data_IF_269905195210
#
_entry.id   IF_269905195210
#
_cell.length_a   1.000
_cell.length_b   1.000
_cell.length_c   1.000
_cell.angle_alpha   90.00
_cell.angle_beta   90.00
_cell.angle_gamma   90.00
#
_symmetry.space_group_name_H-M   'P 1'
#
loop_
_entity.id
_entity.type
_entity.pdbx_description
1 polymer ?
#
# COMPACT_ATOMS: atom_id res chain seq x y z
N UNK A 1 -26.55 33.01 54.95
CA UNK A 1 -25.21 32.80 54.91
C UNK A 1 -24.59 31.61 53.91
N UNK A 2 -24.86 31.65 53.12
CA UNK A 2 -23.54 31.81 51.97
C UNK A 2 -22.79 30.34 52.76
N UNK A 3 -22.82 28.88 52.08
CA UNK A 3 -21.69 28.32 51.69
C UNK A 3 -21.97 27.42 50.53
N UNK A 4 -21.39 27.86 49.41
CA UNK A 4 -21.66 27.06 48.28
C UNK A 4 -21.02 25.96 47.79
N UNK A 5 -20.97 24.55 48.04
CA UNK A 5 -20.50 23.41 47.38
C UNK A 5 -20.08 23.70 46.01
N UNK A 6 -19.16 23.85 45.63
CA UNK A 6 -18.56 23.89 44.38
C UNK A 6 -17.60 22.57 43.89
N UNK A 7 -18.73 22.39 42.64
CA UNK A 7 -18.20 21.79 41.58
C UNK A 7 -16.86 21.25 41.38
N UNK A 8 -16.42 20.08 41.44
CA UNK A 8 -15.33 19.49 41.08
C UNK A 8 -15.39 18.23 40.33
N UNK A 9 -16.10 18.79 39.04
CA UNK A 9 -15.83 18.28 37.40
C UNK A 9 -14.51 17.88 37.01
N UNK A 10 -13.79 16.89 37.34
CA UNK A 10 -12.29 16.32 36.83
C UNK A 10 -12.83 16.11 35.59
N UNK A 11 -12.08 17.10 35.04
CA UNK A 11 -12.25 17.17 33.39
C UNK A 11 -10.99 15.51 32.94
N UNK A 12 -11.67 14.40 32.75
CA UNK A 12 -10.98 13.24 31.69
C UNK A 12 -11.16 13.79 30.45
N UNK A 13 -10.15 14.46 29.90
CA UNK A 13 -9.64 14.86 28.87
C UNK A 13 -8.87 14.21 28.28
N UNK A 14 -9.24 12.55 27.99
CA UNK A 14 -8.70 11.18 27.65
C UNK A 14 -7.80 11.94 26.07
N UNK A 15 -6.72 11.65 26.32
CA UNK A 15 -5.69 12.00 24.88
C UNK A 15 -6.17 10.75 24.31
N UNK A 16 -6.36 10.80 22.85
CA UNK A 16 -6.93 9.80 22.21
C UNK A 16 -5.33 9.38 21.24
N UNK A 17 -4.36 8.80 21.89
CA UNK A 17 -2.94 8.72 20.55
C UNK A 17 -4.06 7.79 19.67
N UNK A 18 -3.96 8.68 18.50
CA UNK A 18 -4.12 7.61 17.48
C UNK A 18 -2.93 6.95 17.28
N UNK A 19 -2.68 5.55 17.67
CA UNK A 19 -2.12 4.25 17.54
C UNK A 19 -1.54 4.05 16.02
N UNK A 20 -0.63 5.17 15.28
CA UNK A 20 -0.23 4.49 14.31
C UNK A 20 -0.19 3.27 13.58
N UNK A 21 -0.61 2.39 13.34
CA UNK A 21 0.23 1.11 13.08
C UNK A 21 1.38 1.25 12.61
N UNK A 22 2.58 0.40 13.09
CA UNK A 22 3.88 -0.08 12.45
C UNK A 22 3.80 0.05 11.19
N UNK A 23 4.79 0.73 10.04
CA UNK A 23 4.72 -0.45 8.83
C UNK A 23 5.15 -1.61 8.72
N UNK A 24 4.62 -2.23 8.15
CA UNK A 24 5.08 -3.77 7.56
C UNK A 24 6.72 -3.70 6.96
N UNK A 25 7.31 -4.62 7.78
CA UNK A 25 8.78 -4.95 7.51
C UNK A 25 9.38 -4.35 5.69
N UNK A 26 8.45 -5.25 5.01
CA UNK A 26 8.43 -4.73 3.48
C UNK A 26 7.87 -3.58 2.82
N UNK A 27 7.41 -2.86 3.65
CA UNK A 27 7.00 -1.53 3.33
C UNK A 27 7.60 -0.91 2.01
N UNK A 28 8.69 -0.75 2.91
CA UNK A 28 9.76 0.22 1.71
C UNK A 28 9.87 -0.39 0.23
N UNK A 29 10.64 -2.02 0.50
CA UNK A 29 10.54 -2.84 -0.63
C UNK A 29 9.72 -2.77 -1.81
N UNK A 30 7.92 -3.05 -1.29
CA UNK A 30 7.16 -3.01 -2.10
C UNK A 30 7.02 -1.80 -2.77
N UNK A 31 7.23 -0.55 -1.90
CA UNK A 31 7.42 0.91 -2.69
C UNK A 31 8.07 0.99 -3.66
N UNK A 32 9.63 0.91 -3.28
CA UNK A 32 10.89 0.42 -3.73
C UNK A 32 10.54 -0.19 -5.73
N UNK A 33 9.60 -1.23 -5.40
CA UNK A 33 9.49 -1.86 -6.41
C UNK A 33 8.20 -1.34 -7.52
N UNK A 34 7.29 -0.58 -7.00
CA UNK A 34 6.31 -0.31 -7.65
C UNK A 34 6.40 0.19 -9.17
N UNK A 35 7.12 1.55 -9.31
CA UNK A 35 7.31 1.90 -10.06
C UNK A 35 7.62 0.89 -11.30
N UNK A 36 8.66 -0.11 -11.46
CA UNK A 36 8.72 -0.78 -12.20
C UNK A 36 7.98 -1.69 -12.66
N UNK A 37 7.21 -2.21 -11.70
CA UNK A 37 6.06 -3.19 -11.85
C UNK A 37 4.75 -2.33 -13.16
N UNK A 38 4.25 -1.16 -12.25
CA UNK A 38 3.45 -0.46 -13.10
C UNK A 38 3.96 -0.06 -14.70
N UNK A 39 5.37 0.16 -14.80
CA UNK A 39 5.78 0.39 -15.98
C UNK A 39 5.99 -0.42 -17.04
N UNK A 40 5.94 -1.72 -16.45
CA UNK A 40 5.97 -3.32 -17.19
C UNK A 40 4.43 -3.52 -17.44
N UNK A 41 3.35 -2.86 -17.37
CA UNK A 41 2.08 -2.81 -17.13
C UNK A 41 1.51 -1.97 -18.09
N UNK A 42 2.33 -0.40 -18.52
CA UNK A 42 2.08 -0.17 -19.53
C UNK A 42 1.88 -0.12 -21.03
N UNK A 43 1.17 -0.53 -21.63
CA UNK A 43 1.55 -0.05 -23.47
C UNK A 43 1.71 0.85 -23.83
N UNK A 44 2.59 0.98 -24.97
CA UNK A 44 3.78 1.58 -25.26
C UNK A 44 2.62 2.82 -25.74
N UNK A 45 1.29 2.96 -26.19
CA UNK A 45 0.39 3.56 -26.57
C UNK A 45 -0.90 4.24 -25.53
N UNK A 46 -0.27 3.61 -23.85
CA UNK A 46 -0.84 4.37 -23.06
C UNK A 46 -0.41 5.12 -21.74
N UNK A 47 1.54 4.95 -22.13
CA UNK A 47 2.26 5.86 -21.78
C UNK A 47 2.41 6.89 -22.66
N UNK A 48 2.35 8.61 -22.94
CA UNK A 48 2.37 9.50 -23.89
C UNK A 48 4.10 9.32 -24.49
N UNK A 49 4.52 8.27 -24.49
CA UNK A 49 5.87 8.03 -25.01
C UNK A 49 5.32 7.29 -26.61
N UNK A 50 4.87 7.77 -27.26
CA UNK A 50 4.76 7.27 -28.48
C UNK A 50 5.58 8.31 -29.14
N UNK A 51 6.84 7.67 -29.46
CA UNK A 51 8.12 8.27 -30.26
C UNK A 51 9.25 8.49 -29.10
N UNK A 52 9.81 7.03 -29.10
CA UNK A 52 11.63 7.27 -28.71
C UNK A 52 11.40 6.05 -27.54
N UNK A 53 10.69 5.12 -27.14
CA UNK A 53 11.17 3.76 -25.95
C UNK A 53 11.45 4.45 -24.97
N UNK A 54 11.54 5.61 -24.48
CA UNK A 54 12.08 6.41 -22.96
C UNK A 54 10.43 6.09 -22.40
N UNK A 55 10.28 5.15 -20.70
CA UNK A 55 9.74 5.31 -20.09
C UNK A 55 9.60 6.48 -19.80
N UNK A 56 8.34 6.86 -19.58
CA UNK A 56 7.89 8.56 -19.26
C UNK A 56 8.00 8.24 -17.43
N UNK A 57 9.23 9.30 -16.71
CA UNK A 57 9.29 9.38 -15.63
C UNK A 57 7.56 8.57 -14.77
N UNK A 58 7.39 8.22 -14.56
CA UNK A 58 5.55 7.79 -13.68
C UNK A 58 6.34 8.20 -12.23
N UNK A 59 6.79 9.56 -11.87
CA UNK A 59 7.15 10.27 -10.89
C UNK A 59 5.23 10.52 -10.72
N UNK A 60 4.97 10.54 -9.33
CA UNK A 60 3.58 9.97 -9.04
C UNK A 60 2.79 9.58 -9.09
N UNK A 61 2.96 8.51 -10.23
CA UNK A 61 2.37 7.22 -10.70
C UNK A 61 1.87 6.12 -9.69
N UNK A 62 3.18 6.92 -8.63
CA UNK A 62 2.93 5.38 -7.36
C UNK A 62 2.36 6.10 -6.41
N UNK A 63 1.48 5.50 -5.42
CA UNK A 63 1.05 5.72 -4.32
C UNK A 63 2.11 6.12 -3.12
N UNK A 64 1.92 6.63 -2.22
CA UNK A 64 3.10 6.37 -0.97
C UNK A 64 2.74 5.62 0.25
N UNK A 65 1.24 5.15 0.38
CA UNK A 65 0.86 4.68 1.57
C UNK A 65 0.76 2.94 0.50
N UNK A 66 1.15 1.76 1.64
CA UNK A 66 1.24 0.84 1.88
C UNK A 66 0.10 -0.17 2.68
N UNK A 67 -1.07 -0.71 1.66
CA UNK A 67 -2.20 -1.37 2.94
C UNK A 67 -1.56 -2.85 2.41
N UNK A 68 -1.54 -3.47 3.82
CA UNK A 68 -1.41 -4.83 4.20
C UNK A 68 -2.85 -5.49 3.54
N UNK A 69 -3.01 -6.20 3.03
CA UNK A 69 -4.18 -7.26 2.92
C UNK A 69 -3.63 -8.52 3.85
N UNK A 70 -4.80 -9.41 3.86
CA UNK A 70 -5.29 -10.60 3.90
C UNK A 70 -4.18 -12.05 3.66
N UNK A 71 -3.65 -12.43 4.31
CA UNK A 71 -2.26 -13.02 4.18
C UNK A 71 -2.99 -14.16 3.43
N UNK A 72 -2.14 -14.38 1.99
CA UNK A 72 -2.69 -16.02 1.52
C UNK A 72 -1.84 -16.74 1.87
N UNK A 73 -2.53 -18.26 1.60
CA UNK A 73 -1.48 -19.94 1.46
C UNK A 73 -0.82 -19.73 0.66
N UNK A 74 0.61 -20.41 1.15
CA UNK A 74 1.69 -20.70 -0.20
C UNK A 74 0.98 -21.92 -0.65
N UNK A 75 1.30 -22.04 -2.19
CA UNK A 75 0.84 -22.79 -3.11
C UNK A 75 1.30 -24.47 -2.79
N UNK A 76 2.54 -24.46 -2.21
CA UNK A 76 3.34 -25.15 -1.63
C UNK A 76 3.71 -25.49 -0.33
N UNK A 77 3.21 -26.99 0.20
CA UNK A 77 3.74 -26.77 2.23
C UNK A 77 2.55 -26.06 3.02
N UNK A 78 2.74 -25.59 3.96
CA UNK A 78 1.99 -24.78 4.84
C UNK A 78 1.85 -23.42 5.37
N UNK A 79 2.78 -23.05 4.82
CA UNK A 79 3.22 -21.49 5.13
C UNK A 79 1.90 -20.49 4.57
N UNK A 80 2.22 -19.15 4.83
CA UNK A 80 1.93 -18.02 4.07
C UNK A 80 2.29 -16.96 3.68
N UNK A 81 2.01 -16.17 2.91
CA UNK A 81 2.40 -15.34 2.62
C UNK A 81 1.78 -13.98 2.86
N UNK A 82 2.69 -12.43 3.15
CA UNK A 82 2.49 -11.16 3.26
C UNK A 82 1.75 -10.75 2.10
N UNK A 83 1.29 -9.96 2.04
CA UNK A 83 0.65 -9.24 1.14
C UNK A 83 0.38 -7.64 1.00
N UNK A 84 0.97 -6.88 0.23
CA UNK A 84 1.43 -5.60 0.57
C UNK A 84 0.82 -4.90 -0.40
N UNK A 85 -0.62 -3.95 -1.04
CA UNK A 85 -1.19 -3.32 -1.88
C UNK A 85 -0.48 -2.10 -2.25
N UNK A 86 -0.07 -1.70 -3.09
CA UNK A 86 0.17 -0.21 -3.12
C UNK A 86 -0.74 0.35 -4.76
N UNK A 87 -0.78 1.75 -4.65
CA UNK A 87 -1.60 1.86 -5.53
C UNK A 87 -0.76 2.18 -7.09
N UNK A 88 -1.37 2.41 -7.73
CA UNK A 88 -0.67 2.52 -9.24
C UNK A 88 -1.85 3.86 -9.93
N UNK A 89 -1.15 4.51 -10.82
CA UNK A 89 -1.92 5.41 -12.12
C UNK A 89 -0.90 5.73 -13.64
N UNK A 90 -2.37 4.45 -14.13
CA UNK A 90 -1.70 5.31 -15.72
C UNK A 90 -2.91 6.02 -16.29
N UNK A 91 -2.81 6.77 -16.93
CA UNK A 91 -3.25 7.89 -17.59
C UNK A 91 -5.51 7.10 -18.07
N UNK A 92 -5.82 8.11 -16.39
CA UNK A 92 -7.36 7.83 -16.30
C UNK A 92 -7.64 6.43 -15.71
N UNK A 93 -6.87 5.42 -15.12
CA UNK A 93 -6.73 4.53 -14.67
C UNK A 93 -5.90 3.88 -13.64
N UNK A 94 -6.60 3.75 -12.78
CA UNK A 94 -6.31 3.74 -11.44
C UNK A 94 -5.88 1.57 -11.25
N UNK A 95 -4.57 1.66 -10.74
CA UNK A 95 -4.44 -0.02 -10.37
C UNK A 95 -3.99 -0.42 -8.54
N UNK A 96 -4.77 -1.07 -8.48
CA UNK A 96 -3.39 -1.87 -7.37
C UNK A 96 -2.83 -3.12 -7.25
N UNK A 97 -1.54 -2.74 -7.10
CA UNK A 97 -0.58 -3.73 -7.34
C UNK A 97 -0.26 -4.53 -6.49
N UNK A 98 0.23 -5.53 -6.32
CA UNK A 98 0.14 -6.62 -5.10
C UNK A 98 1.47 -7.21 -5.14
N UNK A 99 2.31 -7.23 -3.64
CA UNK A 99 3.44 -7.84 -3.86
C UNK A 99 3.49 -8.67 -2.75
N UNK A 100 3.97 -10.05 -3.29
CA UNK A 100 3.32 -11.55 -2.11
C UNK A 100 4.91 -11.35 -2.01
N UNK A 101 5.35 -11.21 0.02
CA UNK A 101 6.35 -11.88 0.58
C UNK A 101 6.33 -13.50 0.96
N UNK A 102 7.30 -13.76 1.04
CA UNK A 102 7.50 -15.05 1.95
C UNK A 102 7.53 -14.55 3.32
N UNK A 103 7.48 -15.22 4.45
CA UNK A 103 7.27 -14.68 6.05
C UNK A 103 8.47 -15.41 6.81
N UNK A 104 9.81 -14.83 6.43
CA UNK A 104 11.33 -15.20 6.74
C UNK A 104 11.25 -13.82 7.50
N UNK A 105 11.57 -14.10 8.74
CA UNK A 105 12.06 -13.14 9.58
C UNK A 105 13.79 -12.35 9.20
N UNK A 106 13.54 -10.82 9.41
CA UNK A 106 14.29 -9.96 8.72
C UNK A 106 14.62 -10.15 7.05
N UNK A 107 13.64 -10.73 6.20
CA UNK A 107 13.89 -10.41 4.62
C UNK A 107 12.90 -10.18 4.18
N UNK A 108 13.10 -9.62 3.20
CA UNK A 108 12.14 -9.53 2.30
C UNK A 108 11.93 -10.13 0.85
N UNK A 109 11.74 -11.09 0.93
CA UNK A 109 11.56 -12.90 -0.21
C UNK A 109 10.16 -11.97 -1.08
N UNK A 110 10.41 -11.61 -2.02
CA UNK A 110 9.46 -11.39 -3.13
C UNK A 110 9.02 -13.18 -4.16
N UNK A 111 8.19 -13.11 -3.97
CA UNK A 111 7.10 -14.57 -4.05
C UNK A 111 6.08 -14.53 -5.19
N UNK A 112 5.73 -13.00 -5.82
CA UNK A 112 4.83 -12.99 -7.09
C UNK A 112 4.54 -11.35 -6.91
N UNK A 113 4.03 -10.96 -8.19
CA UNK A 113 3.53 -10.05 -8.42
C UNK A 113 1.87 -9.48 -9.31
N UNK A 114 0.66 -8.86 -8.36
CA UNK A 114 0.02 -8.51 -9.70
C UNK A 114 -0.54 -7.21 -9.72
N UNK A 115 -1.52 -7.10 -10.61
CA UNK A 115 -1.91 -5.64 -11.18
C UNK A 115 -2.90 -5.84 -11.51
N UNK A 116 -4.37 -4.89 -10.53
CA UNK A 116 -5.39 -5.41 -10.89
C UNK A 116 -5.96 -3.92 -11.07
N UNK A 117 -6.29 -3.68 -12.34
CA UNK A 117 -7.35 -2.11 -12.50
C UNK A 117 -8.30 -2.24 -11.56
N UNK A 118 -9.00 -0.77 -10.88
CA UNK A 118 -9.94 -0.65 -10.28
C UNK A 118 -10.92 -0.07 -11.59
N UNK A 119 -11.23 -1.03 -11.99
CA UNK A 119 -12.54 -0.89 -12.96
C UNK A 119 -13.86 -1.63 -12.56
N UNK A 120 -15.38 -1.02 -12.76
CA UNK A 120 -16.12 -1.68 -13.48
C UNK A 120 -16.48 -2.26 -14.53
N UNK A 121 -16.53 -3.72 -13.83
CA UNK A 121 -17.18 -4.61 -15.52
C UNK A 121 -18.28 -5.24 -15.67
N UNK A 122 -19.04 -4.82 -14.98
CA UNK A 122 -20.48 -5.21 -14.83
C UNK A 122 -21.59 -4.39 -14.66
#
# INVERSE_FOLDING_TARGET
>A
MRAEILLAALVLAGASATARAEPHPCSSDALARAPRLLALHADDNQSPAAEGGILLPLNGAVGEEVRLLPAIKALKGDGRFDVLEVDGFIYKATYRMRFIYAQIPGSCVLMGQEIIEISDPY
#
